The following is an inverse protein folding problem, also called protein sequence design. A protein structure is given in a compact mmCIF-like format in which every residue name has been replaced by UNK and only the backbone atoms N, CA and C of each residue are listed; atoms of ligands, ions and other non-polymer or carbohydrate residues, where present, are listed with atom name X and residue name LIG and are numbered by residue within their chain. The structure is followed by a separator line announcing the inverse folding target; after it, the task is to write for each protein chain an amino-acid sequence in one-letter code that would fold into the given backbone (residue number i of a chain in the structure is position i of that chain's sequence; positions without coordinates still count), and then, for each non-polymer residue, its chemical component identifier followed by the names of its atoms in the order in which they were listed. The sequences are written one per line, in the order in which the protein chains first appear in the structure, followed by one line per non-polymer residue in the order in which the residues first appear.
data_IF_003017076411
#
_entry.id   IF_003017076411
#
_cell.length_a   1.000
_cell.length_b   1.000
_cell.length_c   1.000
_cell.angle_alpha   90.00
_cell.angle_beta   90.00
_cell.angle_gamma   90.00
#
_symmetry.space_group_name_H-M   'P 1'
#
loop_
_entity.id
_entity.type
_entity.pdbx_description
1 polymer ?
#
# COMPACT_ATOMS: atom_id res chain seq x y z
N UNK A 1 -5.68 14.98 23.54
CA UNK A 1 -4.49 14.67 22.61
C UNK A 1 -5.10 13.32 21.92
N UNK A 2 -4.83 13.81 20.96
CA UNK A 2 -5.83 12.43 19.62
C UNK A 2 -4.37 11.61 19.53
N UNK A 3 -5.06 10.24 19.60
CA UNK A 3 -4.54 8.64 19.45
C UNK A 3 -5.03 7.76 18.34
N UNK A 4 -4.49 7.39 17.83
CA UNK A 4 -4.30 6.62 16.41
C UNK A 4 -4.27 5.23 16.85
N UNK A 5 -4.86 3.88 16.83
CA UNK A 5 -4.70 2.77 16.76
C UNK A 5 -3.74 2.40 15.86
N UNK A 6 -1.95 1.54 15.99
CA UNK A 6 -1.53 1.27 14.56
C UNK A 6 -1.25 -0.47 15.22
N UNK A 7 -1.43 -1.49 14.77
CA UNK A 7 -1.83 -2.71 15.21
C UNK A 7 -2.35 -2.35 16.26
N UNK A 8 -2.00 -3.41 17.25
CA UNK A 8 -2.72 -2.80 18.94
C UNK A 8 -2.19 -1.97 19.33
N UNK A 9 -1.24 -1.09 19.61
CA UNK A 9 -0.69 -0.06 20.06
C UNK A 9 -1.75 1.38 19.28
N UNK A 10 -2.02 2.17 20.67
CA UNK A 10 -2.31 3.12 20.83
C UNK A 10 -1.16 4.17 20.69
N UNK A 11 -1.14 5.17 19.91
CA UNK A 11 -0.22 6.06 19.25
C UNK A 11 -0.49 7.82 19.22
N UNK A 12 -0.08 8.20 20.08
CA UNK A 12 -0.20 9.82 19.94
C UNK A 12 0.05 10.64 18.70
N UNK A 13 -0.74 11.53 18.32
CA UNK A 13 -0.37 12.24 17.43
C UNK A 13 0.53 13.62 17.61
N UNK A 14 1.74 13.59 16.81
CA UNK A 14 2.89 14.58 17.03
C UNK A 14 3.47 14.33 18.24
N UNK A 15 3.78 13.21 18.88
CA UNK A 15 4.59 12.22 19.32
C UNK A 15 5.74 12.08 18.51
N UNK A 16 7.19 11.57 19.27
CA UNK A 16 7.88 11.03 18.30
C UNK A 16 8.06 9.90 17.61
N UNK A 17 6.55 9.58 17.93
CA UNK A 17 6.23 7.97 16.62
C UNK A 17 5.90 8.16 15.71
N UNK A 18 4.40 9.27 15.29
CA UNK A 18 3.65 9.64 14.80
C UNK A 18 3.06 10.88 14.22
N UNK A 19 3.65 11.10 12.90
CA UNK A 19 3.63 12.62 12.66
C UNK A 19 2.08 12.23 11.81
N UNK A 20 1.23 13.64 11.95
CA UNK A 20 -0.03 13.41 10.97
C UNK A 20 0.08 14.36 9.42
N UNK A 21 1.14 14.63 8.86
CA UNK A 21 1.67 15.43 8.22
C UNK A 21 2.30 14.48 6.76
N UNK A 22 1.84 14.71 5.83
CA UNK A 22 3.25 14.36 4.55
C UNK A 22 3.40 15.22 3.69
N UNK A 23 4.84 15.80 2.89
CA UNK A 23 4.69 16.47 1.94
C UNK A 23 3.92 16.40 0.81
N UNK A 24 2.96 17.15 0.77
CA UNK A 24 1.91 17.16 -0.24
C UNK A 24 3.21 18.10 -1.76
N UNK A 25 2.53 17.03 -2.90
CA UNK A 25 2.95 17.58 -4.32
C UNK A 25 1.62 17.66 -4.96
N UNK A 26 2.06 18.75 -6.25
CA UNK A 26 1.14 18.83 -7.13
C UNK A 26 1.87 17.99 -8.45
N UNK A 27 0.89 17.37 -9.42
CA UNK A 27 1.42 16.69 -10.47
C UNK A 27 1.83 17.62 -11.77
N UNK A 28 1.67 18.81 -11.63
CA UNK A 28 2.14 19.75 -12.24
C UNK A 28 3.77 20.55 -12.01
N UNK A 29 3.73 19.57 -10.82
CA UNK A 29 5.36 20.37 -10.36
C UNK A 29 6.48 19.85 -11.42
N UNK A 30 7.78 20.98 -11.35
CA UNK A 30 8.66 20.34 -12.29
C UNK A 30 9.07 19.13 -11.94
N UNK A 31 9.48 18.16 -13.12
CA UNK A 31 9.49 16.60 -13.13
C UNK A 31 10.72 16.45 -12.22
N UNK A 32 12.02 17.04 -12.58
CA UNK A 32 13.16 17.13 -11.40
C UNK A 32 13.03 17.11 -10.51
N UNK A 33 12.42 18.00 -9.67
CA UNK A 33 12.04 18.49 -8.39
C UNK A 33 11.28 17.52 -8.13
N UNK A 34 10.01 16.35 -8.51
CA UNK A 34 9.58 15.38 -8.25
C UNK A 34 10.48 13.89 -7.98
N UNK A 35 11.12 13.93 -8.86
CA UNK A 35 12.05 12.84 -8.85
C UNK A 35 13.12 12.88 -7.57
N UNK A 36 13.85 14.52 -7.32
CA UNK A 36 14.50 14.57 -6.23
C UNK A 36 14.28 14.30 -4.90
N UNK A 37 12.69 14.61 -4.76
CA UNK A 37 11.80 14.49 -3.48
C UNK A 37 11.73 13.27 -3.09
N UNK A 38 11.54 12.25 -4.49
CA UNK A 38 11.11 10.81 -4.20
C UNK A 38 12.83 10.01 -4.12
N UNK A 39 13.65 10.47 -4.45
CA UNK A 39 14.90 9.98 -4.05
C UNK A 39 15.19 10.53 -2.57
N UNK A 40 15.34 11.48 -2.17
CA UNK A 40 15.58 11.85 -0.69
C UNK A 40 14.45 11.51 -0.18
N UNK A 41 13.34 11.59 0.01
CA UNK A 41 12.35 11.41 0.82
C UNK A 41 11.75 9.17 1.19
N UNK A 42 12.25 8.62 -0.17
CA UNK A 42 11.14 7.93 -0.86
C UNK A 42 9.93 7.36 -1.22
N UNK A 43 9.31 8.81 -1.29
CA UNK A 43 7.84 8.80 -1.50
C UNK A 43 7.42 10.24 -2.04
N UNK A 44 6.37 10.43 -2.87
CA UNK A 44 5.98 11.38 -2.80
C UNK A 44 4.12 11.17 -2.57
N UNK A 45 3.65 12.19 -2.19
CA UNK A 45 1.92 12.17 -2.40
C UNK A 45 1.56 13.28 -3.23
N UNK A 46 0.78 12.68 -3.91
CA UNK A 46 0.57 13.86 -5.65
C UNK A 46 -0.70 13.90 -5.17
N UNK A 47 -0.93 15.36 -5.09
CA UNK A 47 -2.64 15.30 -4.63
C UNK A 47 -3.85 15.82 -6.51
N UNK A 48 -4.91 14.77 -6.39
CA UNK A 48 -5.56 15.13 -7.31
C UNK A 48 -5.14 14.70 -8.41
N UNK A 49 -4.28 13.66 -8.37
CA UNK A 49 -3.75 13.02 -9.70
C UNK A 49 -5.12 12.17 -10.74
N UNK A 50 -5.94 11.85 -9.70
CA UNK A 50 -7.22 11.33 -10.34
C UNK A 50 -8.03 11.85 -10.11
N UNK A 51 -9.46 12.06 -11.21
CA UNK A 51 -10.37 12.75 -11.00
C UNK A 51 -10.99 12.45 -9.73
N UNK A 52 -11.83 13.18 -8.55
CA UNK A 52 -12.82 12.74 -7.13
C UNK A 52 -13.69 12.35 -7.97
N UNK A 53 -14.48 12.45 -9.14
CA UNK A 53 -15.67 11.82 -9.35
C UNK A 53 -15.64 10.81 -10.18
N UNK A 54 -14.57 10.57 -10.69
CA UNK A 54 -14.51 9.00 -11.36
C UNK A 54 -13.88 8.29 -10.10
N UNK A 55 -13.20 8.44 -9.24
CA UNK A 55 -12.63 7.87 -7.91
C UNK A 55 -14.18 8.01 -7.16
N UNK A 56 -15.13 8.57 -6.85
CA UNK A 56 -16.37 8.11 -6.40
C UNK A 56 -17.51 7.28 -7.00
N UNK A 57 -17.35 7.09 -8.29
CA UNK A 57 -17.80 6.18 -9.45
C UNK A 57 -17.62 4.76 -8.92
N UNK A 58 -16.09 5.01 -9.11
CA UNK A 58 -15.46 3.85 -9.23
C UNK A 58 -15.96 2.84 -7.46
N UNK A 59 -15.91 3.73 -6.55
CA UNK A 59 -16.44 3.10 -5.13
C UNK A 59 -17.85 3.03 -5.36
N UNK A 60 -18.10 3.23 -5.51
CA UNK A 60 -19.95 3.19 -5.57
C UNK A 60 -20.27 1.61 -6.45
N UNK A 61 -19.60 1.58 -7.54
CA UNK A 61 -19.41 0.11 -8.19
C UNK A 61 -18.74 -0.65 -7.47
N UNK A 62 -17.34 -0.81 -6.39
CA UNK A 62 -16.99 -1.30 -5.43
C UNK A 62 -18.30 -2.08 -4.17
N UNK A 63 -18.11 -1.17 -3.87
CA UNK A 63 -19.03 -1.47 -2.34
C UNK A 63 -21.02 -2.05 -3.57
N UNK A 64 -21.17 -1.14 -4.62
CA UNK A 64 -22.26 -2.11 -5.15
C UNK A 64 -22.23 -3.90 -5.37
N UNK A 65 -20.52 -4.14 -5.57
CA UNK A 65 -20.17 -5.71 -5.45
C UNK A 65 -20.42 -6.28 -4.56
N UNK A 66 -19.57 -5.72 -3.36
CA UNK A 66 -19.65 -6.12 -2.24
C UNK A 66 -21.07 -6.41 -1.32
N UNK A 67 -22.09 -5.35 -2.03
CA UNK A 67 -23.49 -5.67 -1.03
C UNK A 67 -23.57 -6.40 -1.22
N UNK A 68 -23.63 -7.34 -2.10
CA UNK A 68 -24.60 -8.86 -2.35
C UNK A 68 -24.15 -9.96 -1.09
N UNK A 69 -23.13 -9.40 -0.51
CA UNK A 69 -22.83 -10.47 0.55
C UNK A 69 -23.41 -9.94 2.39
N UNK A 70 -24.09 -8.83 1.90
CA UNK A 70 -25.22 -8.12 2.98
C UNK A 70 -24.27 -7.81 4.52
N UNK A 71 -23.42 -7.19 3.94
CA UNK A 71 -22.21 -6.42 5.46
C UNK A 71 -22.43 -5.34 5.15
N UNK A 72 -23.20 -4.56 4.42
CA UNK A 72 -23.56 -3.52 4.84
C UNK A 72 -24.88 -2.58 5.85
N UNK A 73 -24.60 -1.91 6.55
CA UNK A 73 -25.67 -1.07 7.11
C UNK A 73 -26.87 -0.53 6.08
N UNK A 74 -27.97 -1.04 5.37
CA UNK A 74 -28.87 -0.71 4.46
C UNK A 74 -29.41 0.73 5.25
N UNK A 75 -29.39 0.81 6.53
CA UNK A 75 -30.07 2.60 6.82
C UNK A 75 -29.40 3.51 6.69
N UNK A 76 -27.70 3.50 6.40
CA UNK A 76 -27.01 4.42 5.93
C UNK A 76 -26.08 4.46 4.55
N UNK A 77 -26.71 5.19 3.94
CA UNK A 77 -25.95 5.63 2.98
C UNK A 77 -24.94 4.58 2.41
N UNK A 78 -25.26 4.07 1.08
CA UNK A 78 -24.80 2.35 0.52
C UNK A 78 -23.20 3.02 0.05
N UNK A 79 -23.04 4.50 -0.06
CA UNK A 79 -22.01 5.19 -0.83
C UNK A 79 -20.79 5.66 0.30
N UNK A 80 -20.88 5.03 1.41
CA UNK A 80 -20.26 5.35 2.47
C UNK A 80 -19.33 4.17 2.99
N UNK A 81 -20.29 3.04 2.49
CA UNK A 81 -19.56 1.60 2.51
C UNK A 81 -19.48 1.38 4.47
N UNK A 82 -20.68 2.13 5.49
CA UNK A 82 -21.04 2.33 6.61
C UNK A 82 -20.76 -0.08 6.58
N UNK A 83 -19.75 -0.41 7.82
CA UNK A 83 -20.43 -2.26 7.59
C UNK A 83 -21.24 -2.07 9.10
N UNK A 84 -22.69 -3.15 9.08
CA UNK A 84 -23.18 -3.66 10.35
C UNK A 84 -22.52 -4.03 11.19
N UNK A 85 -22.78 -3.86 12.15
CA UNK A 85 -22.68 -3.44 13.60
C UNK A 85 -21.89 -5.53 13.91
N UNK A 86 -20.86 -5.58 14.36
CA UNK A 86 -20.39 -7.25 14.69
C UNK A 86 -19.62 -7.40 13.21
N UNK A 87 -19.15 -6.82 11.86
CA UNK A 87 -18.66 -7.35 11.02
C UNK A 87 -17.09 -7.14 10.89
N UNK A 88 -16.36 -7.75 11.31
CA UNK A 88 -14.83 -7.70 10.97
C UNK A 88 -15.17 -8.43 10.19
N UNK A 89 -15.16 -7.91 8.87
CA UNK A 89 -14.52 -8.06 7.72
C UNK A 89 -13.15 -7.49 7.15
N UNK A 90 -11.94 -8.31 7.17
CA UNK A 90 -10.88 -7.91 6.54
C UNK A 90 -10.89 -9.08 5.17
N UNK A 91 -11.28 -8.45 3.95
CA UNK A 91 -10.82 -8.90 2.86
C UNK A 91 -10.06 -7.98 1.94
N UNK A 92 -8.60 -8.51 2.28
CA UNK A 92 -7.76 -8.33 1.26
C UNK A 92 -8.70 -9.35 -0.54
N UNK A 93 -9.17 -8.27 -1.19
CA UNK A 93 -10.14 -8.93 -2.26
C UNK A 93 -8.74 -9.47 -3.23
N UNK A 94 -8.74 -10.96 -2.22
CA UNK A 94 -6.72 -11.40 -2.95
C UNK A 94 -7.15 -11.84 -4.46
N UNK A 95 -6.92 -11.00 -5.14
CA UNK A 95 -7.02 -11.50 -7.06
C UNK A 95 -8.05 -10.45 -7.60
N UNK A 96 -7.97 -10.13 -8.40
CA UNK A 96 -8.74 -9.36 -10.09
C UNK A 96 -9.75 -10.86 -10.13
N UNK A 97 -9.49 -12.01 -9.42
CA UNK A 97 -10.04 -13.29 -10.28
C UNK A 97 -11.99 -13.12 -9.75
N UNK A 98 -12.32 -12.36 -8.44
CA UNK A 98 -13.42 -12.49 -8.06
C UNK A 98 -14.04 -11.00 -8.42
N UNK A 99 -13.26 -9.99 -8.82
CA UNK A 99 -14.18 -8.95 -8.21
C UNK A 99 -13.54 -8.08 -9.95
N UNK A 100 -13.89 -8.32 -11.47
CA UNK A 100 -13.74 -7.66 -12.08
C UNK A 100 -14.16 -6.17 -12.08
N UNK A 101 -13.29 -5.29 -12.12
CA UNK A 101 -13.77 -3.76 -12.63
C UNK A 101 -12.72 -2.76 -13.49
N UNK A 102 -13.40 -3.46 -14.62
CA UNK A 102 -12.95 -2.67 -15.68
C UNK A 102 -12.74 -1.02 -15.21
N UNK A 103 -13.27 -0.35 -15.02
CA UNK A 103 -13.19 1.42 -14.78
C UNK A 103 -11.64 1.67 -13.89
N UNK A 104 -10.93 0.42 -12.92
CA UNK A 104 -9.95 0.98 -12.94
C UNK A 104 -8.28 0.40 -13.60
N UNK A 105 -9.13 -0.27 -14.21
CA UNK A 105 -8.05 -0.40 -15.82
C UNK A 105 -8.25 0.45 -16.80
N UNK A 106 -9.39 1.37 -16.89
CA UNK A 106 -9.60 2.67 -17.40
C UNK A 106 -8.52 3.80 -17.07
N UNK A 107 -8.97 4.12 -15.31
CA UNK A 107 -8.23 4.88 -14.67
C UNK A 107 -6.62 5.17 -14.27
N UNK A 108 -6.35 3.76 -14.80
CA UNK A 108 -4.85 3.71 -14.59
C UNK A 108 -4.32 3.65 -16.12
N UNK A 109 -5.08 3.51 -16.77
CA UNK A 109 -4.37 4.14 -18.27
C UNK A 109 -4.57 4.91 -18.93
N UNK A 110 -5.30 6.29 -17.90
CA UNK A 110 -5.40 7.62 -18.35
C UNK A 110 -4.17 7.93 -18.72
N UNK A 111 -3.82 8.66 -20.18
CA UNK A 111 -2.75 9.59 -20.40
C UNK A 111 -2.06 10.41 -19.21
N UNK A 112 -3.04 10.96 -18.89
CA UNK A 112 -2.39 11.80 -17.44
C UNK A 112 -1.47 11.10 -16.59
N UNK A 113 -2.49 10.03 -16.70
CA UNK A 113 -1.47 9.20 -15.10
C UNK A 113 -0.28 7.92 -15.98
N UNK A 114 -0.13 8.37 -16.86
CA UNK A 114 0.90 7.02 -17.73
C UNK A 114 1.70 7.95 -18.04
N UNK A 115 1.68 9.60 -18.41
CA UNK A 115 2.66 9.96 -18.90
C UNK A 115 3.29 10.65 -17.50
N UNK A 116 2.73 11.19 -16.29
CA UNK A 116 3.32 11.36 -15.01
C UNK A 116 4.41 10.10 -14.24
N UNK A 117 3.81 9.16 -14.53
CA UNK A 117 5.34 7.86 -14.71
C UNK A 117 5.77 7.78 -15.69
N UNK A 118 5.48 8.22 -16.51
CA UNK A 118 7.03 7.79 -17.78
C UNK A 118 7.90 9.42 -17.29
N UNK A 119 7.26 10.10 -17.24
CA UNK A 119 8.28 11.24 -16.80
C UNK A 119 9.03 11.13 -15.47
N UNK A 120 8.59 10.90 -14.31
CA UNK A 120 8.75 10.24 -12.89
C UNK A 120 10.26 9.22 -13.16
N UNK A 121 9.72 7.89 -14.05
CA UNK A 121 10.62 7.10 -14.52
C UNK A 121 11.84 7.41 -15.74
N UNK A 122 11.68 8.56 -16.21
CA UNK A 122 12.45 9.12 -17.13
C UNK A 122 12.01 8.02 -18.28
N UNK A 123 11.25 7.57 -19.08
CA UNK A 123 10.94 6.11 -20.13
C UNK A 123 9.70 5.70 -19.84
N UNK A 124 9.33 5.50 -21.23
CA UNK A 124 8.12 4.18 -21.19
C UNK A 124 7.78 3.44 -19.99
N UNK A 125 6.73 2.92 -19.37
CA UNK A 125 6.84 2.31 -18.66
C UNK A 125 5.84 1.18 -18.70
N UNK A 126 5.63 0.10 -17.79
CA UNK A 126 4.75 -1.00 -17.68
C UNK A 126 4.44 -1.25 -16.39
N UNK A 127 3.32 -1.94 -16.36
CA UNK A 127 2.49 -2.39 -14.76
C UNK A 127 2.39 -4.06 -14.88
N UNK A 128 2.00 -4.39 -13.79
CA UNK A 128 1.55 -5.77 -13.72
C UNK A 128 -0.15 -5.48 -14.06
N UNK A 129 -0.18 -6.51 -14.49
CA UNK A 129 -1.83 -6.44 -14.70
C UNK A 129 -2.40 -6.62 -13.75
N UNK A 130 -2.23 -7.45 -12.77
CA UNK A 130 -2.40 -7.50 -11.32
C UNK A 130 -2.96 -5.97 -10.67
N UNK A 131 -3.93 -5.89 -9.97
CA UNK A 131 -4.30 -4.82 -9.21
C UNK A 131 -4.97 -5.05 -8.32
N UNK A 132 -3.85 -4.68 -6.75
CA UNK A 132 -4.29 -4.93 -5.64
C UNK A 132 -5.55 -4.40 -5.19
N UNK A 133 -6.79 -4.58 -4.92
CA UNK A 133 -7.89 -4.03 -4.35
C UNK A 133 -8.02 -4.34 -3.32
N UNK A 134 -7.99 -3.77 -2.41
CA UNK A 134 -7.47 -4.15 -0.83
C UNK A 134 -9.18 -2.90 -0.16
N UNK A 135 -9.99 -4.30 0.53
CA UNK A 135 -10.82 -3.63 1.51
C UNK A 135 -10.49 -3.73 3.04
N UNK A 136 -10.42 -3.05 3.92
CA UNK A 136 -10.06 -2.80 5.41
C UNK A 136 -11.22 -3.13 6.41
N UNK A 137 -11.84 -3.72 6.72
CA UNK A 137 -12.97 -3.26 7.82
C UNK A 137 -12.30 -2.71 9.34
N UNK A 138 -12.92 -2.66 10.09
CA UNK A 138 -13.20 -2.56 11.49
C UNK A 138 -11.73 -3.52 12.36
N UNK A 139 -11.20 -2.92 12.90
CA UNK A 139 -10.41 -3.89 13.65
C UNK A 139 -9.15 -4.00 13.12
N UNK A 140 -8.89 -4.35 11.76
CA UNK A 140 -7.92 -4.15 11.01
C UNK A 140 -6.71 -3.42 10.22
N UNK A 141 -5.40 -4.12 10.13
CA UNK A 141 -4.13 -3.02 9.74
C UNK A 141 -3.48 -4.29 8.64
N UNK A 142 -2.37 -3.37 8.36
CA UNK A 142 -1.04 -4.22 7.34
C UNK A 142 -0.02 -3.81 8.43
N UNK A 143 0.31 -5.13 8.59
CA UNK A 143 1.70 -5.56 9.29
C UNK A 143 2.87 -4.48 8.74
N UNK A 144 4.21 -4.04 9.61
CA UNK A 144 4.97 -3.68 9.23
C UNK A 144 5.97 -4.04 7.37
N UNK A 145 6.15 -3.47 6.45
CA UNK A 145 6.83 -4.33 5.48
C UNK A 145 7.43 -3.06 4.74
N UNK A 146 8.44 -3.95 3.58
CA UNK A 146 8.44 -3.33 2.36
C UNK A 146 8.32 -4.16 1.17
N UNK A 147 7.69 -3.46 -0.06
CA UNK A 147 7.43 -4.51 -1.11
C UNK A 147 8.29 -4.83 -1.73
N UNK A 148 9.50 -4.80 -1.55
CA UNK A 148 10.68 -5.53 -2.27
C UNK A 148 11.03 -6.99 -1.65
N UNK A 149 10.61 -7.45 -0.56
CA UNK A 149 10.66 -8.75 -0.08
C UNK A 149 9.32 -9.43 -1.25
N UNK A 150 8.09 -9.24 -1.56
CA UNK A 150 7.47 -9.63 -2.87
C UNK A 150 7.54 -9.51 -3.69
N UNK A 151 8.40 -8.42 -4.53
CA UNK A 151 8.26 -8.04 -5.88
C UNK A 151 9.99 -7.67 -5.96
N UNK A 152 10.82 -8.21 -5.66
CA UNK A 152 12.28 -8.06 -5.59
C UNK A 152 13.03 -8.59 -6.80
N UNK A 153 12.43 -9.17 -7.40
CA UNK A 153 13.24 -10.11 -8.55
C UNK A 153 13.64 -9.75 -9.37
N UNK A 154 12.97 -8.43 -9.82
CA UNK A 154 13.18 -7.42 -11.01
C UNK A 154 14.04 -6.24 -11.14
N UNK A 155 13.77 -5.34 -11.40
CA UNK A 155 14.38 -4.03 -11.09
C UNK A 155 13.94 -3.71 -9.58
N UNK A 156 15.42 -2.83 -8.78
CA UNK A 156 15.00 -2.31 -7.83
C UNK A 156 14.09 -0.80 -8.01
N UNK A 157 13.84 -0.35 -8.77
CA UNK A 157 13.41 0.86 -9.31
C UNK A 157 12.14 0.80 -9.44
N UNK A 158 11.44 0.02 -9.77
CA UNK A 158 10.07 -0.27 -9.66
C UNK A 158 9.54 1.17 -7.79
N UNK A 159 8.35 1.19 -8.33
CA UNK A 159 7.51 2.28 -7.58
C UNK A 159 6.33 1.32 -7.39
N UNK A 160 5.82 1.31 -6.37
CA UNK A 160 4.09 1.48 -5.87
C UNK A 160 3.54 2.35 -5.65
N UNK A 161 2.31 2.37 -6.30
CA UNK A 161 1.26 3.43 -6.38
C UNK A 161 0.07 3.48 -5.33
N UNK A 162 -0.29 3.57 -4.25
CA UNK A 162 -1.05 3.47 -3.49
C UNK A 162 -2.20 4.74 -3.87
N UNK A 163 -3.52 3.95 -4.49
CA UNK A 163 -4.71 4.95 -4.63
C UNK A 163 -5.66 5.11 -3.23
N UNK A 164 -6.62 5.73 -2.63
CA UNK A 164 -7.28 5.72 -1.81
C UNK A 164 -8.44 5.58 -2.81
N UNK A 165 -9.42 4.69 -2.88
CA UNK A 165 -11.22 4.70 -3.83
C UNK A 165 -11.92 5.22 -2.67
N UNK A 166 -11.79 6.86 -2.09
CA UNK A 166 -12.51 7.69 -1.18
C UNK A 166 -11.45 8.41 -0.58
N UNK A 167 -12.14 9.28 0.33
CA UNK A 167 -11.27 9.83 1.01
C UNK A 167 -11.17 9.50 2.51
N UNK A 168 -9.91 8.69 2.91
CA UNK A 168 -9.47 7.84 3.95
C UNK A 168 -8.49 8.75 5.05
N UNK A 169 -9.25 8.68 5.87
CA UNK A 169 -8.73 9.37 7.28
C UNK A 169 -7.64 8.32 8.39
N UNK A 170 -6.66 8.77 8.85
CA UNK A 170 -6.22 7.84 9.92
C UNK A 170 -6.71 6.90 10.27
N UNK A 171 -8.42 7.22 11.01
CA UNK A 171 -9.15 6.20 11.61
C UNK A 171 -9.51 5.50 10.71
N UNK A 172 -9.12 5.23 9.67
CA UNK A 172 -10.32 4.26 8.42
C UNK A 172 -9.06 3.79 8.57
N UNK A 173 -7.72 3.43 8.89
CA UNK A 173 -6.39 2.64 8.77
C UNK A 173 -6.22 2.83 7.23
N UNK A 174 -5.67 4.69 7.17
CA UNK A 174 -4.77 5.36 6.61
C UNK A 174 -3.64 4.54 6.45
N UNK A 175 -3.07 4.53 5.30
CA UNK A 175 -1.37 4.66 4.94
C UNK A 175 -1.04 5.24 5.85
N UNK A 176 0.25 4.36 6.60
CA UNK A 176 1.44 5.28 6.91
C UNK A 176 2.66 4.53 6.81
N UNK A 177 3.62 5.40 6.23
CA UNK A 177 4.73 5.55 5.36
C UNK A 177 6.15 5.85 6.95
N UNK A 178 7.02 5.24 6.99
CA UNK A 178 8.66 4.69 7.91
C UNK A 178 8.88 5.84 7.11
N UNK A 179 9.10 7.18 7.50
CA UNK A 179 10.33 8.16 6.77
C UNK A 179 11.28 7.37 7.05
N UNK A 180 12.73 7.78 6.33
CA UNK A 180 13.63 7.31 5.86
C UNK A 180 14.17 6.15 5.98
N UNK A 181 12.94 4.72 6.51
CA UNK A 181 13.41 3.58 6.62
C UNK A 181 13.88 3.01 5.40
N UNK A 182 14.29 3.71 4.08
CA UNK A 182 14.38 3.59 2.66
C UNK A 182 16.24 3.59 2.45
N UNK A 183 16.35 3.74 3.34
CA UNK A 183 18.00 4.75 3.52
C UNK A 183 18.80 3.89 4.97
N UNK A 184 18.07 3.37 5.79
CA UNK A 184 18.36 1.72 6.74
C UNK A 184 19.12 1.05 5.91
N UNK A 185 20.34 0.76 6.02
CA UNK A 185 21.35 -0.13 6.00
C UNK A 185 21.12 -1.41 7.06
N UNK A 186 20.25 -1.60 7.50
CA UNK A 186 20.58 -2.64 8.69
C UNK A 186 19.15 -3.31 7.93
N UNK A 187 18.01 -2.86 7.47
CA UNK A 187 16.92 -3.42 6.85
C UNK A 187 16.76 -3.57 5.43
N UNK A 188 17.61 -2.73 4.38
CA UNK A 188 18.26 -3.27 3.13
C UNK A 188 19.73 -4.41 3.35
N UNK A 189 20.15 -4.38 4.14
CA UNK A 189 21.22 -5.99 3.90
C UNK A 189 20.23 -6.46 4.44
N UNK A 190 19.52 -7.05 4.89
CA UNK A 190 18.98 -8.01 5.45
C UNK A 190 17.83 -8.83 5.31
N UNK A 191 16.67 -7.67 5.88
CA UNK A 191 14.72 -8.03 5.42
C UNK A 191 14.99 -7.88 3.85
N UNK A 192 14.93 -6.62 3.63
CA UNK A 192 14.77 -5.91 1.87
C UNK A 192 15.40 -7.14 0.98
N UNK A 193 16.49 -7.31 1.42
CA UNK A 193 17.00 -8.85 0.48
C UNK A 193 16.08 -10.34 0.49
N UNK A 194 15.21 -10.24 1.31
CA UNK A 194 14.48 -11.30 1.83
C UNK A 194 13.66 -11.46 0.41
N UNK A 195 13.49 -13.08 0.03
CA UNK A 195 11.70 -13.46 -0.93
C UNK A 195 10.80 -13.97 -0.28
N UNK A 196 9.54 -13.90 0.04
CA UNK A 196 8.69 -14.35 0.66
C UNK A 196 8.73 -15.77 0.23
N UNK A 197 8.65 -16.07 -1.15
CA UNK A 197 8.53 -17.44 -2.12
C UNK A 197 10.01 -18.21 -1.86
N UNK A 198 11.11 -17.48 -1.67
CA UNK A 198 12.30 -18.31 -1.61
C UNK A 198 12.75 -18.71 -0.36
N UNK A 199 12.47 -17.87 0.60
CA UNK A 199 13.25 -18.32 1.83
C UNK A 199 11.96 -18.32 3.17
N UNK A 200 11.05 -18.26 2.13
CA UNK A 200 9.50 -18.94 3.10
C UNK A 200 9.29 -18.18 4.46
N UNK A 201 9.75 -17.04 4.51
CA UNK A 201 9.81 -16.14 5.36
C UNK A 201 7.85 -15.20 5.56
N UNK A 202 7.43 -15.14 6.51
CA UNK A 202 5.65 -14.29 6.38
C UNK A 202 5.82 -13.27 5.71
N UNK A 203 6.47 -12.42 5.69
CA UNK A 203 6.67 -11.25 4.34
C UNK A 203 6.84 -10.10 5.30
N UNK A 204 6.11 -9.66 6.83
CA UNK A 204 6.36 -8.57 7.72
C UNK A 204 7.41 -8.16 8.49
N UNK A 205 8.41 -7.17 8.81
CA UNK A 205 9.62 -7.23 9.37
C UNK A 205 9.34 -6.99 10.86
N UNK A 206 8.10 -6.35 11.29
CA UNK A 206 7.58 -6.33 12.80
C UNK A 206 6.25 -6.13 13.18
N UNK A 207 5.99 -7.11 14.23
CA UNK A 207 4.82 -6.66 14.69
C UNK A 207 4.18 -5.44 15.57
N UNK A 208 5.26 -4.96 16.16
CA UNK A 208 5.54 -4.21 16.96
C UNK A 208 6.02 -2.52 15.97
N UNK A 209 4.85 -1.63 15.42
CA UNK A 209 5.57 -0.79 14.77
C UNK A 209 6.22 0.32 15.40
N UNK A 210 6.38 0.33 16.55
CA UNK A 210 7.38 1.13 17.48
C UNK A 210 8.74 1.18 17.08
N UNK A 211 8.97 -0.37 16.84
CA UNK A 211 10.13 -0.38 16.81
C UNK A 211 10.91 -0.05 15.61
N UNK A 212 10.15 0.68 14.93
CA UNK A 212 10.78 1.67 13.65
C UNK A 212 11.13 2.70 13.98
N UNK A 213 10.79 3.03 15.26
CA UNK A 213 10.78 4.73 16.08
C UNK A 213 12.21 4.21 16.89
N UNK A 214 11.93 3.56 17.97
CA UNK A 214 12.99 2.92 19.06
C UNK A 214 14.12 2.20 18.59
N UNK A 215 14.16 1.33 17.55
CA UNK A 215 15.65 0.68 17.73
C UNK A 215 16.28 1.22 15.75
N UNK A 216 15.59 1.90 15.18
CA UNK A 216 15.86 2.39 13.86
C UNK A 216 15.80 4.00 13.91
N UNK A 217 15.86 4.61 14.50
CA UNK A 217 15.42 5.70 14.18
C UNK A 217 14.52 6.52 13.33
N UNK A 218 13.71 5.52 12.86
CA UNK A 218 12.70 6.41 11.73
C UNK A 218 11.35 7.10 12.90
N UNK A 219 10.58 7.81 11.68
CA UNK A 219 9.46 8.13 12.21
C UNK A 219 8.41 7.67 11.27
N UNK A 220 6.85 7.41 12.10
CA UNK A 220 5.99 7.40 11.28
C UNK A 220 5.31 8.57 10.62
N UNK A 221 4.82 8.56 9.58
CA UNK A 221 4.08 10.13 9.00
C UNK A 221 2.83 8.91 7.87
N UNK A 222 1.43 9.85 8.20
CA UNK A 222 0.51 9.79 8.05
C UNK A 222 -0.62 10.68 7.28
N UNK A 223 -1.64 11.30 6.63
CA UNK A 223 -2.40 12.00 6.18
C UNK A 223 -3.66 11.56 6.22
N UNK A 224 -4.60 12.81 5.88
CA UNK A 224 -6.08 12.69 5.61
C UNK A 224 -5.79 12.49 4.05
N UNK A 225 -6.13 11.46 3.67
CA UNK A 225 -6.03 11.17 2.11
C UNK A 225 -7.12 11.40 1.19
N UNK A 226 -7.52 12.17 0.27
CA UNK A 226 -8.49 12.69 -0.38
C UNK A 226 -8.46 11.74 -1.59
N UNK A 227 -9.73 11.41 -2.11
CA UNK A 227 -10.16 11.08 -3.30
C UNK A 227 -9.43 11.65 -4.33
N UNK A 228 -8.79 11.02 -4.93
CA UNK A 228 -8.31 11.57 -6.05
C UNK A 228 -6.42 11.55 -6.15
N UNK A 229 -5.86 11.68 -4.87
CA UNK A 229 -4.50 11.73 -4.46
C UNK A 229 -4.02 10.25 -4.53
N UNK A 230 -2.59 10.21 -4.72
CA UNK A 230 -2.24 9.33 -4.79
C UNK A 230 -1.02 8.89 -4.05
N UNK A 231 -0.50 8.00 -3.31
CA UNK A 231 0.93 7.57 -2.33
C UNK A 231 1.83 7.29 -3.45
N UNK A 232 3.24 7.61 -4.29
CA UNK A 232 3.82 6.74 -4.80
C UNK A 232 5.22 6.92 -3.76
N UNK A 233 5.88 5.32 -3.97
CA UNK A 233 6.80 5.15 -3.01
C UNK A 233 7.76 3.86 -3.72
N UNK A 234 8.98 3.66 -3.01
CA UNK A 234 10.03 2.86 -3.34
C UNK A 234 9.14 1.80 -2.90
N UNK A 235 10.07 0.66 -3.52
CA UNK A 235 9.26 -0.65 -2.69
C UNK A 235 10.57 -0.87 -1.51
N UNK A 236 11.35 -0.50 -1.10
CA UNK A 236 12.07 -0.34 0.09
C UNK A 236 11.67 0.51 1.11
N UNK A 237 11.00 1.37 0.49
CA UNK A 237 10.37 2.37 2.14
C UNK A 237 9.17 1.29 2.99
N UNK A 238 9.65 1.33 4.13
CA UNK A 238 8.81 0.69 5.14
C UNK A 238 7.21 1.56 5.74
N UNK A 239 6.36 0.25 5.26
CA UNK A 239 5.26 1.27 5.09
C UNK A 239 4.23 0.11 6.27
N UNK A 240 3.00 0.42 6.80
CA UNK A 240 2.17 -0.10 7.41
C UNK A 240 0.90 0.62 7.18
N UNK A 241 -0.58 -0.14 7.19
CA UNK A 241 -1.47 0.85 7.67
C UNK A 241 -2.46 0.52 8.82
N UNK A 242 -2.57 2.04 9.62
CA UNK A 242 -3.28 2.50 10.83
C UNK A 242 -4.33 1.24 11.23
N UNK A 243 -4.91 0.72 12.36
CA UNK A 243 -6.40 0.45 12.70
C UNK A 243 -7.09 0.99 12.03
N UNK A 244 -8.15 0.04 11.41
CA UNK A 244 -9.73 0.91 10.91
C UNK A 244 -9.94 0.56 12.64
N UNK A 245 -10.41 1.84 12.80
CA UNK A 245 -11.23 1.86 14.03
C UNK A 245 -12.59 2.13 14.01
N UNK A 246 -13.27 2.41 12.20
CA UNK A 246 -14.66 3.39 12.34
C UNK A 246 -14.94 1.97 11.46
N UNK A 247 -16.54 2.33 11.71
CA UNK A 247 -17.39 1.54 10.85
C UNK A 247 -17.37 1.35 9.20
N UNK A 248 -16.45 2.03 8.74
CA UNK A 248 -16.94 2.62 7.85
C UNK A 248 -15.64 1.89 6.53
N UNK A 249 -15.68 1.30 5.76
CA UNK A 249 -14.92 0.30 4.81
C UNK A 249 -13.82 1.01 4.28
N UNK A 250 -12.40 0.71 4.56
CA UNK A 250 -11.48 1.77 3.92
C UNK A 250 -11.20 0.81 2.51
N UNK A 251 -11.39 1.47 1.27
CA UNK A 251 -10.95 0.97 -0.05
C UNK A 251 -10.32 1.49 -0.84
N UNK A 252 -8.69 1.07 -0.99
CA UNK A 252 -7.94 1.35 -1.97
C UNK A 252 -7.21 0.24 -3.13
N UNK A 253 -6.38 0.88 -3.99
CA UNK A 253 -5.45 0.13 -4.79
C UNK A 253 -4.18 0.27 -5.16
N UNK A 254 -3.80 -0.63 -5.21
CA UNK A 254 -2.02 -0.44 -4.87
C UNK A 254 -1.97 -1.19 -6.44
N UNK A 255 -1.19 -0.41 -7.25
CA UNK A 255 -0.37 -0.51 -8.51
C UNK A 255 1.19 -0.48 -8.09
N UNK A 256 1.46 -1.21 -9.55
CA UNK A 256 3.00 -0.92 -9.50
C UNK A 256 3.98 -0.41 -10.43
N UNK A 257 4.91 0.42 -10.88
CA UNK A 257 5.43 0.83 -12.36
C UNK A 257 6.89 0.93 -12.36
N UNK A 258 7.32 0.64 -13.40
CA UNK A 258 8.77 0.58 -13.95
C UNK A 258 8.63 0.92 -15.21
N UNK A 259 10.44 0.62 -16.11
CA UNK A 259 10.48 1.09 -17.03
C UNK A 259 10.40 -0.13 -17.84
N UNK A 260 10.20 -0.18 -18.76
CA UNK A 260 9.49 -1.19 -19.63
C UNK A 260 11.01 -1.81 -20.19
N UNK A 261 12.18 -1.39 -20.11
CA UNK A 261 13.76 -1.58 -20.68
C UNK A 261 14.00 -2.40 -18.65
N UNK A 262 13.44 -1.98 -17.79
CA UNK A 262 13.77 -2.79 -17.00
C UNK A 262 13.93 -4.24 -16.61
N UNK A 263 14.27 -4.92 -15.91
CA UNK A 263 14.19 -6.51 -15.72
C UNK A 263 13.01 -6.83 -14.80
N UNK A 264 12.32 -7.29 -15.17
CA UNK A 264 10.86 -7.98 -14.91
C UNK A 264 10.81 -8.96 -14.42
N UNK A 265 9.89 -9.15 -12.82
CA UNK A 265 9.75 -9.89 -12.03
C UNK A 265 8.62 -11.07 -12.86
N UNK A 266 9.08 -11.97 -12.94
CA UNK A 266 8.29 -13.21 -14.07
C UNK A 266 7.35 -13.30 -13.53
N UNK A 267 7.06 -13.25 -12.08
CA UNK A 267 5.87 -14.13 -10.81
C UNK A 267 4.71 -12.64 -11.57
N UNK A 268 5.10 -11.47 -11.94
CA UNK A 268 4.06 -10.45 -11.91
C UNK A 268 3.64 -9.84 -13.48
N UNK A 269 4.18 -10.50 -14.38
CA UNK A 269 4.05 -10.13 -15.76
C UNK A 269 3.66 -11.16 -16.83
N UNK A 270 3.29 -10.67 -17.83
CA UNK A 270 2.59 -11.76 -18.71
C UNK A 270 1.40 -12.36 -19.12
N UNK A 271 0.67 -13.13 -19.87
CA UNK A 271 -0.57 -13.70 -19.89
C UNK A 271 -1.17 -14.42 -18.80
N UNK A 272 -0.08 -15.18 -17.96
CA UNK A 272 -0.50 -16.01 -16.85
C UNK A 272 0.70 -16.01 -15.72
N UNK A 273 0.63 -14.91 -15.05
CA UNK A 273 1.75 -14.57 -14.06
C UNK A 273 1.78 -15.58 -12.83
N UNK A 274 2.51 -16.24 -12.40
CA UNK A 274 3.05 -17.31 -11.66
C UNK A 274 2.59 -16.84 -10.19
N UNK A 275 2.97 -15.38 -10.01
CA UNK A 275 2.16 -15.03 -8.60
C UNK A 275 3.11 -15.56 -7.30
N UNK A 276 2.66 -15.67 -6.32
CA UNK A 276 3.01 -15.98 -5.03
C UNK A 276 2.78 -17.46 -4.95
N UNK A 277 3.55 -18.58 -6.07
CA UNK A 277 2.85 -19.78 -6.20
C UNK A 277 3.29 -20.69 -4.97
N UNK A 278 4.39 -20.55 -4.13
CA UNK A 278 4.43 -20.58 -2.92
C UNK A 278 3.53 -20.80 -1.86
N UNK A 279 2.91 -19.72 -1.90
CA UNK A 279 1.78 -19.57 -0.95
C UNK A 279 0.32 -20.72 -1.40
N UNK A 280 0.37 -21.16 -2.29
CA UNK A 280 -1.02 -21.69 -3.01
C UNK A 280 -0.06 -23.17 -2.23
N UNK A 281 1.00 -23.53 -1.80
CA UNK A 281 1.38 -25.40 -1.47
C UNK A 281 1.27 -25.03 -0.14
N UNK A 282 0.20 -25.83 0.56
CA UNK A 282 -0.25 -25.85 1.83
C UNK A 282 0.48 -27.16 2.88
N UNK A 283 1.35 -27.60 2.01
CA UNK A 283 2.74 -28.16 2.70
C UNK A 283 4.28 -27.39 2.78
N UNK A 284 4.23 -25.95 2.66
CA UNK A 284 5.10 -24.88 2.80
C UNK A 284 5.34 -24.34 3.92
N UNK A 285 5.59 -24.57 5.01
CA UNK A 285 5.49 -24.33 6.35
C UNK A 285 6.74 -23.11 6.27
N UNK A 286 6.21 -21.96 6.17
CA UNK A 286 6.71 -20.57 6.93
C UNK A 286 7.45 -20.28 8.10
N UNK A 287 8.99 -19.90 7.82
CA UNK A 287 9.85 -19.44 9.08
C UNK A 287 9.17 -18.85 10.08
N UNK A 288 9.57 -19.01 10.69
CA UNK A 288 8.30 -17.83 11.64
C UNK A 288 8.88 -16.92 12.14
N UNK A 289 8.81 -15.25 12.10
CA UNK A 289 9.12 -14.53 12.54
C UNK A 289 9.77 -14.20 13.02
N UNK A 290 10.27 -14.35 14.38
CA UNK A 290 11.26 -14.61 15.20
C UNK A 290 12.63 -15.15 14.79
N UNK A 291 12.29 -16.75 13.91
CA UNK A 291 13.75 -17.11 13.42
C UNK A 291 14.16 -16.02 12.42
N UNK A 292 12.95 -15.41 11.20
CA UNK A 292 13.56 -14.65 10.26
C UNK A 292 14.15 -13.51 11.09
N UNK A 293 14.19 -12.76 11.93
CA UNK A 293 14.71 -12.04 12.65
C UNK A 293 16.00 -11.98 13.49
N UNK A 294 16.34 -13.44 13.85
CA UNK A 294 17.29 -13.72 14.18
C UNK A 294 18.43 -14.00 13.31
N UNK A 295 18.36 -14.55 12.08
CA UNK A 295 18.79 -14.85 11.23
C UNK A 295 19.31 -13.29 10.34
N UNK A 296 18.48 -12.84 10.33
CA UNK A 296 19.09 -11.05 9.71
C UNK A 296 19.71 -10.48 11.04
N UNK A 297 19.77 -10.76 12.41
CA UNK A 297 20.80 -10.01 13.45
C UNK A 297 19.70 -8.69 13.85
N UNK A 298 18.42 -8.96 14.03
CA UNK A 298 17.78 -7.81 14.55
C UNK A 298 16.47 -8.34 15.41
#
# INVERSE_FOLDING_TARGET
MKYYKFGETNIEIGSKYLDLYLEENNYEEDQNILINKLKENGFLLIKGLHDKQEISSIRKKIISILTKDDIFDSGKNEITGNLKEGIIKTSTVRGNEKIKIPELDILYSRNKFTSFFENLLGGEIISPEFKWLRTVGKGSSSKTHCDSVYMGRGTKKMLTCWTPIGDVSPQMGGLAICLNSHKKNEILKTYAKSDVDIDLIEGHFTDNPLEMVDKFGCKWATTHFKAGDVLIFSIFLMHASLTNTTNSLRISCDTRYQRKDDKRDNRWFGECPLMHYRFHDDNNIKEKLVDSRLRWGI
#
